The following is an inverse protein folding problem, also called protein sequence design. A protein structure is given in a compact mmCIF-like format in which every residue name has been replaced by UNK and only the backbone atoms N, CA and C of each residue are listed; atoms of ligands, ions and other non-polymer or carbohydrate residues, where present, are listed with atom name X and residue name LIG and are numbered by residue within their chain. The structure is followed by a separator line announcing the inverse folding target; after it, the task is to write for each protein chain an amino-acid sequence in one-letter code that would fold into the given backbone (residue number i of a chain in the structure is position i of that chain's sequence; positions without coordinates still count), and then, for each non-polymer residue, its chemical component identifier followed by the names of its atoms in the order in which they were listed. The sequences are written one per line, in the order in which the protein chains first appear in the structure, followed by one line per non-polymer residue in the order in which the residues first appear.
data_IF_484631315981
#
_entry.id   IF_484631315981
#
_cell.length_a   1.000
_cell.length_b   1.000
_cell.length_c   1.000
_cell.angle_alpha   90.00
_cell.angle_beta   90.00
_cell.angle_gamma   90.00
#
_symmetry.space_group_name_H-M   'P 1'
#
loop_
_entity.id
_entity.type
_entity.pdbx_description
1 polymer ?
#
# COMPACT_ATOMS: atom_id res chain seq x y z
N UNK A 1 -24.83 64.59 0.34
CA UNK A 1 -24.94 62.82 0.07
C UNK A 1 -23.69 62.50 -0.41
N UNK A 2 -22.75 61.94 0.32
CA UNK A 2 -21.43 61.46 -0.41
C UNK A 2 -21.34 59.81 -0.31
N UNK A 3 -21.67 59.45 -1.17
CA UNK A 3 -21.47 57.68 -1.39
C UNK A 3 -20.09 57.11 -1.21
N UNK A 4 -20.19 56.27 -0.40
CA UNK A 4 -18.51 55.86 0.43
C UNK A 4 -19.22 54.23 -0.50
N UNK A 5 -17.97 53.98 -1.82
CA UNK A 5 -17.82 53.01 -2.59
C UNK A 5 -16.97 52.13 -1.40
N UNK A 6 -17.63 51.31 -1.16
CA UNK A 6 -16.42 50.37 -0.28
C UNK A 6 -16.05 48.78 -1.34
N UNK A 7 -14.61 49.33 -1.80
CA UNK A 7 -14.37 48.05 -2.77
C UNK A 7 -13.49 47.15 -1.57
N UNK A 8 -14.11 46.31 -1.78
CA UNK A 8 -13.71 45.17 -1.20
C UNK A 8 -12.85 44.46 -2.03
N UNK A 9 -11.46 44.57 -1.40
CA UNK A 9 -10.13 43.62 -2.24
C UNK A 9 -9.83 42.45 -1.96
N UNK A 10 -10.51 41.52 -2.81
CA UNK A 10 -10.95 40.29 -2.45
C UNK A 10 -9.10 39.83 -3.01
N UNK A 11 -8.08 40.15 -1.67
CA UNK A 11 -6.93 39.41 -1.35
C UNK A 11 -6.65 37.61 -1.57
N UNK A 12 -7.07 36.91 -2.80
CA UNK A 12 -6.73 35.90 -2.83
C UNK A 12 -5.41 35.90 -2.57
N UNK A 13 -4.76 34.96 -1.32
CA UNK A 13 -3.67 34.69 -1.14
C UNK A 13 -3.23 33.32 -1.98
N UNK A 14 -2.76 33.54 -2.99
CA UNK A 14 -1.72 32.26 -3.60
C UNK A 14 -0.99 31.68 -2.45
N UNK A 15 -1.34 30.92 -2.11
CA UNK A 15 0.56 29.80 -1.35
C UNK A 15 0.65 29.75 -2.09
N UNK A 16 2.19 29.98 -2.23
CA UNK A 16 2.94 29.48 -2.94
C UNK A 16 3.38 27.88 -2.92
N UNK A 17 2.89 27.29 -3.51
CA UNK A 17 2.93 25.46 -3.59
C UNK A 17 4.68 25.51 -3.87
N UNK A 18 5.39 25.86 -2.79
CA UNK A 18 6.75 25.52 -3.09
C UNK A 18 7.30 24.06 -3.38
N UNK A 19 7.41 24.26 -4.59
CA UNK A 19 8.41 22.98 -5.11
C UNK A 19 9.62 22.75 -4.85
N UNK A 20 10.25 22.24 -3.70
CA UNK A 20 11.56 22.07 -2.94
C UNK A 20 12.35 21.56 -4.48
N UNK A 21 13.06 21.61 -5.36
CA UNK A 21 14.56 20.89 -6.02
C UNK A 21 14.97 19.95 -5.12
N UNK A 22 14.23 19.38 -4.98
CA UNK A 22 14.91 17.94 -4.13
C UNK A 22 15.83 17.22 -5.23
N UNK A 23 16.84 17.53 -5.49
CA UNK A 23 17.07 16.68 -6.50
C UNK A 23 17.33 15.41 -5.87
N UNK A 24 17.04 14.49 -7.16
CA UNK A 24 16.63 13.18 -6.93
C UNK A 24 16.92 12.37 -7.99
N UNK A 25 17.97 11.00 -8.15
CA UNK A 25 17.95 10.15 -9.20
C UNK A 25 16.81 8.79 -9.16
N UNK A 26 16.51 8.88 -10.25
CA UNK A 26 15.93 7.02 -10.54
C UNK A 26 16.67 6.43 -11.29
N UNK A 27 16.49 5.09 -10.90
CA UNK A 27 17.68 4.34 -11.57
C UNK A 27 16.53 3.31 -12.01
N UNK A 28 16.59 2.88 -13.47
CA UNK A 28 15.59 1.39 -13.62
C UNK A 28 16.65 -0.02 -13.42
N UNK A 29 16.14 -0.78 -12.26
CA UNK A 29 16.45 -1.32 -11.72
C UNK A 29 16.83 -2.89 -12.99
N UNK A 30 17.08 -2.29 -14.30
CA UNK A 30 17.55 -4.13 -14.81
C UNK A 30 18.00 -4.76 -14.60
N UNK A 31 16.97 -6.23 -14.15
CA UNK A 31 17.05 -7.41 -13.18
C UNK A 31 17.56 -8.12 -14.60
N UNK A 32 18.81 -8.91 -14.97
CA UNK A 32 18.69 -9.35 -15.95
C UNK A 32 18.35 -10.87 -16.18
N UNK A 33 17.60 -11.11 -14.82
CA UNK A 33 16.89 -12.59 -15.22
C UNK A 33 15.80 -12.09 -14.25
N UNK A 34 15.15 -11.33 -14.64
CA UNK A 34 13.32 -10.74 -14.43
C UNK A 34 12.92 -11.38 -13.61
N UNK A 35 11.89 -10.93 -12.58
CA UNK A 35 10.90 -11.51 -11.71
C UNK A 35 10.46 -12.11 -12.99
N UNK A 36 9.54 -13.65 -12.82
CA UNK A 36 9.29 -14.38 -13.55
C UNK A 36 8.11 -14.20 -14.54
N UNK A 37 7.53 -12.90 -14.16
CA UNK A 37 6.78 -11.91 -14.94
C UNK A 37 7.24 -10.48 -14.84
N UNK A 38 6.72 -9.68 -15.95
CA UNK A 38 7.13 -8.08 -15.65
C UNK A 38 6.10 -7.38 -14.98
N UNK A 39 4.81 -7.93 -14.55
CA UNK A 39 4.01 -6.84 -13.41
C UNK A 39 3.80 -7.25 -11.93
N UNK A 40 4.54 -6.40 -11.59
CA UNK A 40 4.78 -6.15 -9.66
C UNK A 40 3.64 -5.20 -9.48
N UNK A 41 2.59 -5.40 -8.66
CA UNK A 41 1.51 -4.69 -7.98
C UNK A 41 2.06 -4.30 -6.57
N UNK A 42 2.95 -5.58 -5.47
CA UNK A 42 3.56 -4.66 -4.41
C UNK A 42 4.83 -5.29 -3.89
N UNK A 43 5.70 -4.27 -3.30
CA UNK A 43 6.68 -4.65 -2.90
C UNK A 43 6.61 -4.62 -1.34
N UNK A 44 7.71 -5.44 -1.00
CA UNK A 44 7.58 -5.05 0.53
C UNK A 44 9.25 -5.56 1.28
N UNK A 45 9.71 -5.38 2.39
CA UNK A 45 10.96 -5.94 2.91
C UNK A 45 10.67 -7.26 3.81
N UNK A 46 11.17 -8.17 3.60
CA UNK A 46 10.89 -9.50 4.62
C UNK A 46 11.77 -9.11 6.16
N UNK A 47 11.75 -9.43 6.96
CA UNK A 47 12.25 -9.60 8.13
C UNK A 47 13.61 -10.01 8.47
N UNK A 48 14.05 -10.95 7.15
CA UNK A 48 15.16 -11.39 6.95
C UNK A 48 15.85 -10.36 5.98
N UNK A 49 15.96 -9.39 5.65
CA UNK A 49 16.30 -8.35 4.28
C UNK A 49 16.57 -9.12 3.18
N UNK A 50 15.37 -9.51 2.64
CA UNK A 50 15.01 -10.23 0.99
C UNK A 50 13.65 -8.77 0.28
N UNK A 51 13.95 -8.59 -0.31
CA UNK A 51 12.63 -8.07 -1.13
C UNK A 51 11.95 -8.92 -1.82
N UNK A 52 10.65 -8.75 -1.17
CA UNK A 52 9.57 -9.70 -1.92
C UNK A 52 8.38 -8.79 -2.72
N UNK A 53 8.20 -9.49 -3.83
CA UNK A 53 7.17 -8.63 -5.04
C UNK A 53 5.97 -9.98 -4.74
N UNK A 54 4.74 -9.12 -5.23
CA UNK A 54 4.12 -9.57 -5.59
C UNK A 54 3.40 -9.92 -7.24
N UNK A 55 3.15 -10.72 -7.72
CA UNK A 55 2.64 -10.56 -9.20
C UNK A 55 1.38 -11.41 -9.38
N UNK A 56 1.76 -11.44 -11.11
CA UNK A 56 0.20 -12.03 -11.52
C UNK A 56 0.09 -13.24 -11.53
N UNK A 57 1.43 -14.20 -11.18
CA UNK A 57 1.25 -15.70 -11.01
C UNK A 57 1.82 -16.03 -9.32
N UNK A 58 1.92 -15.21 -8.72
CA UNK A 58 2.32 -15.54 -7.22
C UNK A 58 2.78 -14.32 -6.17
N UNK A 59 4.06 -14.99 -5.87
CA UNK A 59 5.35 -14.02 -5.49
C UNK A 59 6.17 -14.43 -6.03
N UNK A 60 7.48 -13.10 -5.71
CA UNK A 60 8.87 -13.41 -6.25
C UNK A 60 9.66 -12.84 -5.05
N UNK A 61 10.90 -13.60 -4.73
CA UNK A 61 12.06 -13.17 -3.71
C UNK A 61 12.84 -12.68 -4.31
N UNK A 62 13.48 -11.82 -4.12
CA UNK A 62 15.05 -11.40 -4.16
C UNK A 62 15.83 -11.30 -3.47
N UNK A 63 17.18 -11.41 -3.69
CA UNK A 63 18.31 -11.76 -2.71
C UNK A 63 19.38 -10.68 -3.10
N UNK A 64 19.40 -9.68 -3.65
CA UNK A 64 20.24 -9.04 -4.19
C UNK A 64 20.66 -8.89 -5.48
N UNK A 65 20.51 -10.26 -5.90
CA UNK A 65 21.38 -11.20 -7.22
C UNK A 65 20.48 -11.40 -7.70
N UNK A 66 19.54 -12.69 -7.65
CA UNK A 66 18.20 -13.22 -8.81
C UNK A 66 16.92 -13.28 -8.23
N UNK A 67 16.08 -13.69 -8.59
CA UNK A 67 14.83 -13.82 -7.99
C UNK A 67 14.70 -15.24 -8.03
N UNK A 68 13.22 -16.06 -6.77
CA UNK A 68 13.01 -16.86 -6.50
C UNK A 68 11.51 -16.93 -6.55
N UNK A 69 10.99 -17.67 -7.68
CA UNK A 69 9.63 -17.27 -7.73
C UNK A 69 8.70 -18.40 -6.98
N UNK A 70 7.63 -17.92 -6.44
CA UNK A 70 6.86 -18.92 -5.96
C UNK A 70 5.08 -19.18 -6.32
N UNK A 71 4.97 -19.55 -7.01
CA UNK A 71 3.48 -19.37 -8.09
C UNK A 71 2.79 -20.06 -7.12
N UNK A 72 1.48 -19.46 -7.12
CA UNK A 72 0.19 -19.28 -6.51
C UNK A 72 -1.05 -20.20 -7.21
N UNK A 73 -1.19 -21.68 -7.61
CA UNK A 73 -1.52 -22.30 -7.92
C UNK A 73 -3.29 -23.17 -7.02
N UNK A 74 -4.16 -22.86 -7.99
CA UNK A 74 -5.29 -23.54 -7.87
C UNK A 74 -5.83 -24.17 -8.65
N UNK A 75 -6.22 -25.29 -8.18
CA UNK A 75 -6.81 -26.29 -8.96
C UNK A 75 -8.08 -26.12 -8.56
N UNK A 76 -8.60 -25.89 -9.60
CA UNK A 76 -10.27 -25.73 -9.82
C UNK A 76 -10.98 -26.98 -9.49
N UNK A 77 -10.12 -27.92 -10.45
CA UNK A 77 -10.86 -29.39 -10.01
C UNK A 77 -9.58 -30.42 -10.48
N UNK A 78 -9.90 -31.22 -10.34
CA UNK A 78 -8.84 -32.75 -10.76
C UNK A 78 -8.51 -32.94 -12.28
N UNK A 79 -8.80 -32.17 -12.99
CA UNK A 79 -9.40 -32.26 -14.46
C UNK A 79 -9.34 -31.08 -15.46
N UNK A 80 -9.31 -29.93 -14.36
CA UNK A 80 -8.84 -28.13 -15.09
C UNK A 80 -7.33 -28.21 -14.94
N UNK A 81 -6.90 -26.99 -15.98
CA UNK A 81 -5.65 -26.44 -16.24
C UNK A 81 -5.44 -25.87 -15.28
N UNK A 82 -4.53 -26.10 -14.54
CA UNK A 82 -3.71 -25.42 -13.49
C UNK A 82 -3.50 -23.60 -13.46
N UNK A 83 -4.51 -22.94 -12.81
CA UNK A 83 -4.45 -21.54 -13.02
C UNK A 83 -3.71 -20.83 -12.11
N UNK A 84 -2.55 -19.56 -12.62
CA UNK A 84 -2.54 -19.31 -11.91
C UNK A 84 -2.90 -17.98 -10.90
N UNK A 85 -2.78 -17.35 -9.94
CA UNK A 85 -3.43 -16.71 -9.32
C UNK A 85 -2.39 -15.61 -9.12
N UNK A 86 -3.06 -14.01 -9.33
CA UNK A 86 -2.46 -12.84 -9.13
C UNK A 86 -2.37 -12.36 -7.71
N UNK A 87 -1.48 -12.24 -7.28
CA UNK A 87 -1.33 -11.46 -5.86
C UNK A 87 -1.24 -9.95 -5.70
N UNK A 88 -2.27 -9.11 -5.05
CA UNK A 88 -2.23 -7.94 -5.38
C UNK A 88 -1.33 -7.23 -3.81
N UNK A 89 -1.72 -7.40 -2.83
CA UNK A 89 -1.08 -7.00 -1.81
C UNK A 89 -0.38 -7.97 -1.14
N UNK A 90 1.08 -7.74 -0.51
CA UNK A 90 1.99 -8.69 -0.06
C UNK A 90 2.36 -8.25 1.47
N UNK A 91 2.04 -8.88 2.51
CA UNK A 91 2.60 -8.30 3.86
C UNK A 91 2.91 -9.17 4.75
N UNK A 92 4.72 -9.24 5.24
CA UNK A 92 4.58 -9.99 6.54
C UNK A 92 3.70 -9.46 7.63
N UNK A 93 3.34 -10.52 8.47
CA UNK A 93 2.88 -10.60 9.65
C UNK A 93 3.82 -10.48 10.36
N UNK A 94 3.31 -10.22 11.98
CA UNK A 94 4.10 -10.91 13.27
C UNK A 94 4.36 -11.97 13.61
N UNK A 95 4.00 -13.11 13.41
CA UNK A 95 4.16 -14.14 13.01
C UNK A 95 5.58 -14.98 12.04
N UNK A 96 6.14 -14.02 11.20
CA UNK A 96 6.90 -14.08 9.76
C UNK A 96 6.08 -15.25 9.28
N UNK A 97 5.08 -15.19 8.47
CA UNK A 97 4.16 -15.71 7.33
C UNK A 97 3.76 -14.27 6.70
N UNK A 98 3.73 -14.62 5.42
CA UNK A 98 3.63 -13.62 4.34
C UNK A 98 2.17 -13.50 4.06
N UNK A 99 1.50 -12.82 4.16
CA UNK A 99 -0.37 -12.81 3.50
C UNK A 99 -0.40 -11.84 2.31
N UNK A 100 -1.17 -12.59 1.77
CA UNK A 100 -1.54 -11.94 0.28
C UNK A 100 -2.76 -11.83 0.09
N UNK A 101 -3.65 -10.85 -0.54
CA UNK A 101 -4.76 -10.68 -1.14
C UNK A 101 -4.55 -10.97 -2.80
N UNK A 102 -5.86 -11.61 -2.90
CA UNK A 102 -5.81 -11.89 -4.05
C UNK A 102 -6.92 -11.30 -5.02
N UNK A 103 -6.63 -10.86 -6.23
CA UNK A 103 -6.92 -10.37 -7.15
C UNK A 103 -8.48 -11.13 -7.66
N UNK A 104 -8.75 -12.19 -7.63
CA UNK A 104 -10.04 -12.79 -7.46
C UNK A 104 -10.92 -13.22 -6.51
N UNK A 105 -9.64 -12.95 -5.23
CA UNK A 105 -10.70 -12.38 -4.15
C UNK A 105 -10.10 -13.48 -3.21
N UNK A 106 -10.37 -12.93 -1.52
CA UNK A 106 -9.64 -13.71 -0.73
C UNK A 106 -8.39 -13.51 0.33
N UNK A 107 -7.80 -14.03 1.29
CA UNK A 107 -6.28 -13.69 2.04
C UNK A 107 -6.05 -15.07 1.55
N UNK A 108 -4.95 -15.57 1.52
CA UNK A 108 -3.48 -16.45 1.82
C UNK A 108 -2.34 -16.33 2.41
N UNK A 109 -1.86 -16.89 3.32
CA UNK A 109 -0.50 -17.06 3.92
C UNK A 109 0.57 -17.56 2.98
N UNK A 110 1.68 -17.14 3.06
CA UNK A 110 2.71 -18.28 2.66
C UNK A 110 3.74 -17.98 3.72
N UNK A 111 4.07 -19.27 3.58
CA UNK A 111 5.10 -19.96 4.92
C UNK A 111 6.53 -20.45 4.13
N UNK A 112 7.07 -19.53 4.59
CA UNK A 112 8.65 -19.04 3.94
C UNK A 112 9.26 -20.45 4.48
N UNK A 113 9.77 -21.19 5.61
CA UNK A 113 10.37 -22.19 5.95
C UNK A 113 9.45 -23.35 4.66
N UNK A 114 8.10 -24.41 4.98
CA UNK A 114 7.69 -24.58 3.83
C UNK A 114 7.66 -24.33 2.64
N UNK A 115 7.91 -23.34 2.14
CA UNK A 115 7.71 -23.06 0.62
C UNK A 115 6.40 -23.15 0.18
N UNK A 116 5.48 -22.68 0.33
CA UNK A 116 3.77 -22.86 0.71
C UNK A 116 2.95 -22.08 0.88
N UNK A 117 1.72 -21.84 0.32
CA UNK A 117 0.98 -20.93 0.58
C UNK A 117 -0.35 -21.75 1.04
N UNK A 118 -0.77 -21.54 2.32
CA UNK A 118 -1.86 -22.07 3.33
C UNK A 118 -2.74 -21.20 3.15
N UNK A 119 -4.26 -21.72 3.19
CA UNK A 119 -5.28 -21.11 3.25
C UNK A 119 -5.46 -20.02 4.65
N UNK A 120 -6.08 -19.14 4.78
CA UNK A 120 -6.65 -18.10 5.28
C UNK A 120 -7.98 -18.33 5.14
N UNK A 121 -8.94 -18.38 6.24
CA UNK A 121 -10.58 -18.21 6.33
C UNK A 121 -11.07 -17.90 7.37
N UNK A 122 -12.10 -17.32 7.24
CA UNK A 122 -13.18 -16.37 8.20
C UNK A 122 -14.17 -17.18 8.83
N UNK A 123 -14.81 -17.09 9.67
CA UNK A 123 -15.53 -17.56 10.47
C UNK A 123 -17.01 -17.21 9.48
N UNK A 124 -17.20 -16.09 9.06
CA UNK A 124 -18.25 -15.39 8.28
C UNK A 124 -18.03 -15.27 6.92
N UNK A 125 -18.98 -16.04 5.88
CA UNK A 125 -18.38 -15.62 4.53
C UNK A 125 -18.31 -14.30 4.03
N UNK A 126 -17.24 -13.60 4.75
CA UNK A 126 -17.05 -12.27 3.84
C UNK A 126 -17.18 -12.60 2.46
N UNK A 127 -17.88 -11.92 0.79
CA UNK A 127 -17.73 -11.89 0.00
C UNK A 127 -16.31 -11.82 -0.54
N UNK A 128 -15.58 -13.08 -0.85
CA UNK A 128 -14.27 -12.67 -0.74
C UNK A 128 -13.63 -11.98 -1.43
N UNK A 129 -14.53 -11.80 -2.81
CA UNK A 129 -14.26 -11.14 -4.20
C UNK A 129 -13.68 -9.33 -3.77
N UNK A 130 -13.57 -9.28 -2.42
CA UNK A 130 -13.98 -7.77 -1.91
C UNK A 130 -12.80 -7.13 -1.35
N UNK A 131 -11.71 -7.68 -0.78
CA UNK A 131 -10.50 -7.51 -0.10
C UNK A 131 -9.84 -6.70 -0.70
N UNK A 132 -9.47 -5.38 -0.67
CA UNK A 132 -8.88 -4.42 -1.08
C UNK A 132 -7.37 -4.17 -0.64
N UNK A 133 -6.91 -4.54 0.54
CA UNK A 133 -5.65 -3.96 1.20
C UNK A 133 -6.32 -4.90 2.83
N UNK A 134 -4.94 -4.92 3.23
CA UNK A 134 -5.02 -5.54 4.98
C UNK A 134 -3.57 -4.29 5.65
N UNK A 135 -3.88 -4.61 6.64
CA UNK A 135 -3.07 -4.33 7.91
C UNK A 135 -3.24 -4.77 8.91
N UNK A 136 -2.51 -5.30 9.99
CA UNK A 136 -2.59 -5.76 11.46
C UNK A 136 -2.23 -5.01 12.92
N UNK A 137 -2.75 -4.60 13.80
CA UNK A 137 -2.86 -3.49 14.42
C UNK A 137 -3.02 -4.31 15.52
N UNK A 138 -2.13 -4.14 17.35
CA UNK A 138 -2.17 -4.92 18.25
C UNK A 138 -3.49 -5.96 18.23
N UNK A 139 -2.99 -6.90 17.49
CA UNK A 139 -3.41 -8.45 17.07
C UNK A 139 -4.56 -8.52 16.16
N UNK A 140 -5.25 -7.38 16.18
CA UNK A 140 -6.46 -7.52 14.91
C UNK A 140 -5.95 -6.99 13.82
N UNK A 141 -5.93 -8.05 12.33
CA UNK A 141 -6.12 -7.75 11.20
C UNK A 141 -7.20 -7.17 10.71
N UNK A 142 -7.24 -5.80 10.74
CA UNK A 142 -7.75 -4.94 9.82
C UNK A 142 -8.31 -5.69 7.97
N UNK A 143 -9.17 -5.49 7.63
CA UNK A 143 -9.64 -5.25 5.90
C UNK A 143 -10.29 -4.95 5.62
N UNK A 144 -9.81 -4.26 4.47
CA UNK A 144 -9.95 -3.10 3.95
C UNK A 144 -11.34 -3.82 2.66
N UNK A 145 -11.83 -3.68 2.44
CA UNK A 145 -13.06 -3.78 1.79
C UNK A 145 -13.30 -3.10 0.61
N UNK A 146 -14.57 -3.93 -0.52
CA UNK A 146 -15.45 -2.51 -1.20
C UNK A 146 -16.42 -2.32 -0.55
N UNK A 147 -17.27 -2.79 1.00
CA UNK A 147 -18.34 -2.54 1.26
C UNK A 147 -17.90 -2.26 2.93
N UNK A 148 -16.41 -1.40 2.95
CA UNK A 148 -16.08 -0.58 4.22
C UNK A 148 -14.86 -1.90 5.11
N UNK A 149 -14.40 -1.02 5.70
CA UNK A 149 -13.18 -1.51 6.86
C UNK A 149 -13.58 -2.39 7.65
N UNK A 150 -13.89 -4.20 7.73
CA UNK A 150 -13.58 -4.69 8.95
C UNK A 150 -12.33 -5.04 10.00
N UNK A 151 -12.63 -5.32 10.90
CA UNK A 151 -11.99 -5.38 12.14
C UNK A 151 -11.87 -7.30 12.42
N UNK A 152 -10.89 -8.34 12.26
CA UNK A 152 -10.82 -9.86 12.76
C UNK A 152 -9.89 -10.04 13.54
N UNK A 153 -10.03 -11.45 14.45
CA UNK A 153 -9.05 -11.98 15.41
C UNK A 153 -8.51 -13.16 15.36
N UNK A 154 -7.46 -13.63 14.97
CA UNK A 154 -7.21 -14.65 14.79
C UNK A 154 -8.08 -15.70 15.59
N UNK A 155 -8.52 -17.17 15.60
CA UNK A 155 -9.06 -17.82 16.39
C UNK A 155 -7.73 -18.68 16.60
N UNK A 156 -7.61 -19.16 18.04
CA UNK A 156 -6.85 -19.86 18.67
C UNK A 156 -6.98 -21.34 17.56
N UNK A 157 -6.49 -22.26 16.82
CA UNK A 157 -5.64 -23.58 16.47
C UNK A 157 -5.63 -24.10 17.41
N UNK A 158 -6.68 -25.16 16.79
CA UNK A 158 -6.59 -26.48 17.46
C UNK A 158 -5.13 -27.29 17.12
N UNK A 159 -4.79 -27.85 17.81
CA UNK A 159 -3.64 -28.75 17.69
C UNK A 159 -3.90 -29.14 16.09
N UNK A 160 -2.66 -29.43 15.16
CA UNK A 160 -2.70 -29.89 13.95
C UNK A 160 -3.41 -29.93 12.66
N UNK A 161 -4.23 -28.48 12.82
CA UNK A 161 -4.75 -27.93 11.56
C UNK A 161 -3.78 -26.71 11.14
N UNK A 162 -3.26 -27.05 9.58
CA UNK A 162 -2.60 -25.89 9.11
C UNK A 162 -3.54 -24.56 8.53
N UNK A 163 -4.65 -24.53 8.92
CA UNK A 163 -5.71 -23.42 8.17
C UNK A 163 -5.37 -22.11 9.44
N UNK A 164 -5.59 -21.00 8.90
CA UNK A 164 -5.45 -19.96 9.73
C UNK A 164 -7.24 -19.59 9.61
N UNK A 165 -7.19 -19.52 10.64
CA UNK A 165 -8.71 -19.01 10.61
C UNK A 165 -9.35 -17.82 11.96
N UNK A 166 -9.88 -16.84 11.32
CA UNK A 166 -9.98 -15.23 11.86
C UNK A 166 -11.71 -14.98 12.21
N UNK A 167 -11.50 -14.71 13.39
CA UNK A 167 -13.58 -13.96 13.53
C UNK A 167 -13.17 -12.70 13.53
N UNK A 168 -14.65 -12.71 12.84
CA UNK A 168 -15.11 -11.42 12.42
C UNK A 168 -16.00 -10.62 13.36
N UNK A 169 -14.81 -9.83 14.41
CA UNK A 169 -15.65 -8.84 15.36
C UNK A 169 -17.27 -8.56 15.47
N UNK A 170 -17.44 -7.61 14.10
CA UNK A 170 -18.59 -7.14 14.17
C UNK A 170 -19.29 -7.57 12.81
N UNK A 171 -20.33 -7.80 12.70
CA UNK A 171 -21.08 -8.10 11.24
C UNK A 171 -20.88 -7.33 9.88
N UNK A 172 -21.45 -5.62 10.50
CA UNK A 172 -20.77 -4.16 10.19
C UNK A 172 -19.71 -4.35 10.03
N UNK A 173 -19.75 -3.43 9.25
CA UNK A 173 -18.14 -2.76 9.03
C UNK A 173 -17.91 -1.62 9.82
N UNK A 174 -16.89 -1.19 10.37
CA UNK A 174 -16.54 0.15 11.30
C UNK A 174 -16.76 1.22 10.17
N UNK A 175 -16.02 1.44 9.32
CA UNK A 175 -16.39 2.35 8.05
C UNK A 175 -17.24 1.67 6.80
N UNK A 176 -18.23 2.61 6.25
CA UNK A 176 -18.60 2.00 5.17
C UNK A 176 -18.46 2.91 4.19
N UNK A 177 -18.40 2.02 3.12
CA UNK A 177 -17.87 2.61 1.79
C UNK A 177 -16.73 1.86 0.74
N UNK A 178 -16.44 1.81 -0.35
CA UNK A 178 -15.19 0.90 -0.68
C UNK A 178 -13.34 1.50 -0.05
N UNK A 179 -13.07 0.62 0.55
CA UNK A 179 -11.51 1.02 1.12
C UNK A 179 -11.06 0.40 0.33
N UNK A 180 -9.84 1.34 -0.22
CA UNK A 180 -8.85 0.44 -1.47
C UNK A 180 -7.63 0.29 -0.45
N UNK A 181 -7.11 1.31 0.25
CA UNK A 181 -6.00 1.48 0.92
C UNK A 181 -5.63 1.29 2.09
N UNK A 182 -4.61 0.66 3.18
CA UNK A 182 -5.09 0.54 4.50
C UNK A 182 -3.64 0.71 4.92
N UNK A 183 -3.00 1.44 5.81
CA UNK A 183 -1.76 1.33 6.58
C UNK A 183 -2.13 1.57 7.82
N UNK A 184 -1.23 1.59 9.47
CA UNK A 184 -1.41 2.00 10.26
C UNK A 184 -0.35 2.57 10.71
N UNK A 185 -0.20 3.24 12.32
CA UNK A 185 0.99 3.59 12.71
C UNK A 185 1.49 2.11 13.84
N UNK A 186 0.49 1.05 14.12
CA UNK A 186 1.25 0.17 14.98
C UNK A 186 0.09 0.55 16.35
N UNK A 187 -0.13 1.70 16.46
CA UNK A 187 -0.45 2.04 18.01
C UNK A 187 -1.75 1.94 17.82
N UNK A 188 -2.91 3.19 17.61
CA UNK A 188 -3.73 3.62 17.67
C UNK A 188 -4.77 4.04 16.52
N UNK A 189 -3.70 4.48 15.28
CA UNK A 189 -3.78 5.17 14.17
C UNK A 189 -4.35 3.99 12.78
N UNK A 190 -5.02 4.13 12.17
CA UNK A 190 -5.82 3.50 10.94
C UNK A 190 -5.66 4.45 9.94
N UNK A 191 -4.97 4.70 8.74
CA UNK A 191 -4.97 5.62 7.86
C UNK A 191 -5.67 4.54 6.16
N UNK A 192 -6.47 5.09 5.67
CA UNK A 192 -6.80 4.25 4.34
C UNK A 192 -7.47 5.42 3.60
N UNK A 193 -7.74 5.02 2.27
CA UNK A 193 -8.57 5.78 0.94
C UNK A 193 -10.09 4.86 1.30
N UNK A 194 -10.41 5.84 0.99
CA UNK A 194 -12.40 5.99 0.25
C UNK A 194 -12.36 6.16 -1.18
N UNK A 195 -12.82 5.12 -2.08
CA UNK A 195 -12.68 5.04 -3.03
C UNK A 195 -11.82 5.95 -4.45
N UNK A 196 -10.53 5.31 -3.90
CA UNK A 196 -9.34 6.07 -3.92
C UNK A 196 -9.36 7.58 -4.32
N UNK A 197 -9.94 8.44 -3.16
CA UNK A 197 -10.16 9.66 -3.64
C UNK A 197 -9.60 10.71 -2.31
N UNK A 198 -10.48 9.70 -1.19
CA UNK A 198 -10.70 10.76 0.15
C UNK A 198 -9.67 9.98 0.79
N UNK A 199 -8.37 10.20 1.31
CA UNK A 199 -7.54 10.27 2.66
C UNK A 199 -8.21 10.20 3.94
N UNK A 200 -8.56 9.27 4.93
CA UNK A 200 -9.10 9.50 6.08
C UNK A 200 -8.19 8.99 7.06
N UNK A 201 -8.71 9.42 7.98
CA UNK A 201 -7.31 8.73 9.45
C UNK A 201 -8.90 8.14 10.18
N UNK A 202 -8.73 7.39 11.11
CA UNK A 202 -9.64 6.71 12.00
C UNK A 202 -8.32 6.43 13.32
N UNK A 203 -9.09 7.12 14.36
CA UNK A 203 -8.27 6.60 15.64
C UNK A 203 -9.12 5.84 16.27
N UNK A 204 -8.33 4.63 16.74
CA UNK A 204 -9.17 3.13 17.10
C UNK A 204 -9.85 3.25 18.27
N UNK A 205 -9.32 4.43 19.43
CA UNK A 205 -9.79 4.52 20.87
C UNK A 205 -10.54 5.35 20.53
N UNK A 206 -10.67 5.94 19.86
CA UNK A 206 -12.03 7.13 20.10
C UNK A 206 -12.96 6.61 19.05
N UNK A 207 -12.15 6.07 18.32
CA UNK A 207 -13.68 5.70 17.05
C UNK A 207 -14.19 6.92 16.22
N UNK A 208 -13.14 7.82 16.10
CA UNK A 208 -13.63 9.02 15.40
C UNK A 208 -12.61 9.10 13.96
N UNK A 209 -12.99 9.67 12.74
CA UNK A 209 -12.64 9.63 11.78
C UNK A 209 -12.14 11.25 10.83
N UNK A 210 -11.25 11.69 10.83
CA UNK A 210 -10.91 12.88 9.83
C UNK A 210 -10.40 12.43 8.59
N UNK A 211 -11.02 13.68 7.70
CA UNK A 211 -10.44 13.54 6.59
C UNK A 211 -9.07 14.63 6.32
N UNK A 212 -8.37 13.78 6.15
CA UNK A 212 -6.52 14.37 5.64
C UNK A 212 -6.64 15.06 4.67
N UNK A 213 -7.10 14.10 3.56
CA UNK A 213 -6.77 15.13 2.38
C UNK A 213 -7.90 14.47 1.10
N UNK A 214 -8.27 15.05 -0.13
CA UNK A 214 -9.02 14.49 -1.02
C UNK A 214 -8.06 14.97 -2.26
N UNK A 215 -7.86 13.97 -3.28
CA UNK A 215 -6.71 13.62 -4.44
C UNK A 215 -7.93 12.85 -5.52
N UNK A 216 -7.24 13.06 -6.86
CA UNK A 216 -8.18 12.26 -7.57
C UNK A 216 -8.06 10.89 -8.12
N UNK A 217 -6.88 10.69 -8.02
CA UNK A 217 -6.90 9.19 -7.60
C UNK A 217 -5.72 8.51 -6.66
N UNK A 218 -5.87 8.14 -5.49
CA UNK A 218 -4.85 7.44 -4.84
C UNK A 218 -4.51 5.54 -5.06
N UNK A 219 -3.22 5.39 -5.31
CA UNK A 219 -3.00 4.19 -5.97
C UNK A 219 -2.61 3.47 -4.78
N UNK A 220 -1.55 4.23 -4.12
CA UNK A 220 -0.77 3.64 -2.81
C UNK A 220 -0.91 4.40 -1.22
N UNK A 221 -0.84 3.88 -0.10
CA UNK A 221 -0.72 4.49 1.00
C UNK A 221 -0.09 3.36 1.79
N UNK A 222 1.26 4.28 2.42
CA UNK A 222 2.11 3.90 3.42
C UNK A 222 2.53 5.07 4.48
N UNK A 223 2.57 4.45 5.69
CA UNK A 223 3.38 5.33 6.74
C UNK A 223 4.78 4.84 7.12
N UNK A 224 5.47 5.90 6.68
CA UNK A 224 6.88 5.87 7.51
C UNK A 224 7.42 6.69 7.84
N UNK A 225 8.31 6.80 9.54
CA UNK A 225 8.96 7.87 9.94
C UNK A 225 7.72 9.31 10.72
N UNK A 226 6.47 8.89 11.17
CA UNK A 226 5.56 10.16 10.86
C UNK A 226 4.90 10.39 9.37
N UNK A 227 5.31 10.17 8.73
CA UNK A 227 4.85 10.77 7.52
C UNK A 227 3.99 9.75 6.74
N UNK A 228 2.87 10.14 6.12
CA UNK A 228 1.89 9.41 5.29
C UNK A 228 2.54 9.98 3.47
N UNK A 229 2.97 8.80 3.36
CA UNK A 229 3.42 8.05 1.79
C UNK A 229 2.03 8.20 0.87
N UNK A 230 1.53 9.04 -0.11
CA UNK A 230 0.84 8.85 -1.19
C UNK A 230 0.92 8.75 -2.66
N UNK A 231 0.76 7.84 -3.28
CA UNK A 231 1.25 7.31 -4.47
C UNK A 231 0.03 7.83 -5.40
N UNK A 232 -0.05 8.48 -6.32
CA UNK A 232 -1.08 9.59 -7.06
C UNK A 232 -0.67 9.00 -8.15
N UNK A 233 -2.00 8.62 -9.27
CA UNK A 233 -2.20 8.00 -10.41
C UNK A 233 -1.28 8.70 -11.53
N UNK A 234 -0.80 10.01 -11.39
CA UNK A 234 -0.47 10.81 -12.43
C UNK A 234 0.98 10.77 -12.23
N UNK A 235 2.33 10.22 -11.32
CA UNK A 235 3.52 9.56 -11.11
C UNK A 235 3.63 10.64 -9.73
N UNK A 236 3.20 11.20 -9.42
CA UNK A 236 3.04 12.27 -8.42
C UNK A 236 2.99 11.27 -7.01
N UNK A 237 4.32 11.96 -6.07
CA UNK A 237 4.18 11.08 -4.73
C UNK A 237 3.87 12.17 -3.71
N UNK A 238 3.36 12.25 -2.98
CA UNK A 238 2.90 12.98 -2.05
C UNK A 238 3.59 12.37 -0.94
N UNK A 239 4.14 13.28 0.37
CA UNK A 239 4.67 12.72 1.28
C UNK A 239 3.63 13.90 2.27
N UNK A 240 2.94 13.79 3.01
CA UNK A 240 2.25 14.24 4.35
C UNK A 240 2.80 14.46 5.37
N UNK A 241 3.00 15.12 5.84
CA UNK A 241 3.82 15.48 7.58
C UNK A 241 2.54 14.97 8.53
N UNK A 242 2.59 14.33 9.29
CA UNK A 242 1.00 14.46 10.15
C UNK A 242 1.40 14.89 11.32
N UNK A 243 2.38 15.60 11.74
CA UNK A 243 2.13 16.21 12.92
C UNK A 243 2.04 17.83 12.44
N UNK A 244 2.57 18.20 11.57
CA UNK A 244 2.57 19.83 11.08
C UNK A 244 1.60 20.07 9.92
N UNK A 245 1.22 18.93 9.12
CA UNK A 245 -0.43 18.65 8.27
C UNK A 245 0.12 19.50 7.09
N UNK A 246 1.37 19.60 6.76
CA UNK A 246 2.08 19.93 5.79
C UNK A 246 2.38 19.09 4.95
N UNK A 247 2.24 19.11 3.57
CA UNK A 247 2.17 18.17 2.16
C UNK A 247 3.47 19.14 1.63
N UNK A 248 4.16 18.07 1.06
CA UNK A 248 5.27 17.90 -0.44
C UNK A 248 4.73 17.06 -1.53
N UNK A 249 4.92 17.43 -2.46
CA UNK A 249 4.81 16.69 -3.95
C UNK A 249 6.03 16.72 -4.44
N UNK A 250 6.39 15.69 -4.73
CA UNK A 250 7.57 14.72 -5.60
C UNK A 250 6.94 14.38 -7.07
N UNK A 251 7.31 15.09 -7.92
CA UNK A 251 6.52 15.18 -9.23
C UNK A 251 7.70 13.79 -9.47
N UNK A 252 7.85 12.73 -10.43
CA UNK A 252 8.17 12.08 -11.40
C UNK A 252 8.48 12.22 -12.56
N UNK A 253 7.92 12.95 -13.17
CA UNK A 253 7.77 13.46 -14.07
C UNK A 253 8.69 14.77 -14.71
N UNK A 254 9.58 14.39 -15.88
CA UNK A 254 10.39 16.06 -16.29
C UNK A 254 12.20 15.65 -16.35
N UNK A 255 12.63 16.35 -16.92
CA UNK A 255 14.41 16.26 -17.39
C UNK A 255 14.89 14.99 -17.98
N UNK A 256 15.79 14.27 -17.45
CA UNK A 256 16.68 13.68 -18.50
C UNK A 256 16.02 12.21 -17.62
N UNK A 257 14.89 11.98 -17.50
CA UNK A 257 14.50 11.00 -16.59
C UNK A 257 13.90 10.01 -17.30
N UNK A 258 13.86 8.93 -16.93
CA UNK A 258 12.91 7.89 -17.83
C UNK A 258 11.93 8.18 -17.74
N UNK A 259 10.61 7.97 -19.70
CA UNK A 259 9.41 8.68 -19.84
C UNK A 259 8.59 7.74 -18.89
N UNK A 260 7.74 8.13 -17.73
CA UNK A 260 7.01 7.65 -17.14
C UNK A 260 5.69 7.56 -17.31
N UNK A 261 5.75 8.67 -18.66
CA UNK A 261 4.40 8.83 -19.41
C UNK A 261 3.18 7.99 -19.94
N UNK A 262 3.37 6.89 -19.94
CA UNK A 262 2.58 5.22 -19.97
C UNK A 262 2.91 4.20 -18.60
N UNK A 263 3.34 4.99 -17.82
CA UNK A 263 3.65 4.10 -16.56
C UNK A 263 2.76 5.04 -14.97
N UNK A 264 2.58 4.63 -14.19
CA UNK A 264 2.11 4.81 -12.60
C UNK A 264 3.04 4.23 -11.76
N UNK A 265 3.14 4.72 -10.56
CA UNK A 265 3.54 4.01 -9.64
C UNK A 265 2.67 3.27 -8.73
N UNK A 266 2.74 1.73 -8.82
CA UNK A 266 1.90 0.34 -8.40
C UNK A 266 2.00 0.61 -6.74
N UNK A 267 2.94 0.54 -6.49
CA UNK A 267 3.61 0.49 -4.78
C UNK A 267 5.32 1.05 -4.72
N UNK A 268 5.29 1.62 -3.50
CA UNK A 268 6.89 1.91 -3.03
C UNK A 268 6.99 1.20 -1.56
N UNK A 269 8.04 1.29 -1.39
CA UNK A 269 8.64 0.86 -0.14
C UNK A 269 10.26 1.43 0.53
N UNK A 270 10.33 1.90 1.09
CA UNK A 270 11.76 2.41 1.99
C UNK A 270 12.30 1.58 2.34
N UNK A 271 13.80 1.84 1.67
CA UNK A 271 14.86 1.05 1.62
C UNK A 271 15.80 1.75 3.45
N UNK A 272 15.98 3.19 2.92
CA UNK A 272 16.54 3.76 4.23
C UNK A 272 15.80 4.98 3.87
N UNK A 273 16.68 6.28 4.96
CA UNK A 273 16.18 7.76 4.90
C UNK A 273 16.42 8.44 3.53
N UNK A 274 16.66 8.36 2.55
CA UNK A 274 16.80 9.13 1.26
C UNK A 274 16.39 7.74 -0.21
N UNK A 275 16.80 6.87 0.12
CA UNK A 275 16.38 5.64 -1.05
C UNK A 275 14.80 4.78 -0.84
N UNK A 276 14.73 4.98 -1.74
CA UNK A 276 13.24 4.37 -2.15
C UNK A 276 13.12 2.82 -3.28
N UNK A 277 12.57 1.85 -3.53
CA UNK A 277 12.17 0.95 -4.60
C UNK A 277 10.55 1.60 -5.17
N UNK A 278 10.54 1.76 -5.91
CA UNK A 278 9.28 2.07 -6.92
C UNK A 278 8.89 0.96 -7.70
N UNK A 279 7.86 0.48 -7.76
CA UNK A 279 7.08 -0.59 -8.28
C UNK A 279 6.20 -0.45 -9.35
N UNK A 280 6.16 0.01 -10.30
CA UNK A 280 5.57 0.28 -12.17
C UNK A 280 4.93 -0.40 -12.81
N UNK A 281 4.25 -0.25 -13.75
CA UNK A 281 4.27 -1.36 -14.73
C UNK A 281 4.81 -2.08 -15.61
N UNK A 282 6.16 -1.45 -15.50
CA UNK A 282 6.99 -0.83 -16.66
C UNK A 282 8.21 -1.96 -15.82
N UNK A 283 8.41 -1.67 -14.25
CA UNK A 283 9.59 -2.42 -13.81
C UNK A 283 9.76 -2.34 -12.38
N UNK A 284 10.82 -2.00 -12.20
CA UNK A 284 11.11 -1.66 -10.36
C UNK A 284 12.28 -0.49 -11.02
N UNK A 285 12.29 0.52 -10.24
CA UNK A 285 13.09 1.42 -10.10
C UNK A 285 13.88 1.98 -8.49
N UNK A 286 15.08 2.65 -8.49
CA UNK A 286 15.61 2.73 -7.47
C UNK A 286 15.34 4.29 -7.41
N UNK A 287 14.67 5.30 -6.54
CA UNK A 287 14.26 6.40 -5.96
C UNK A 287 15.68 6.85 -5.05
N UNK A 288 16.44 7.81 -5.35
CA UNK A 288 17.32 8.55 -4.89
C UNK A 288 17.24 9.73 -4.01
N UNK A 289 17.43 10.04 -2.72
CA UNK A 289 17.29 11.61 -2.73
C UNK A 289 17.96 12.43 -2.29
N UNK A 290 18.86 12.88 -3.10
CA UNK A 290 20.30 13.67 -2.47
C UNK A 290 20.38 14.18 -0.56
N UNK A 291 18.92 14.91 -0.33
CA UNK A 291 18.69 15.72 0.23
C UNK A 291 17.36 15.74 0.59
N UNK A 292 16.88 14.85 1.03
CA UNK A 292 15.53 14.30 1.51
C UNK A 292 14.96 14.88 3.65
N UNK A 293 15.63 16.42 3.11
CA UNK A 293 15.17 17.23 4.45
C UNK A 293 13.81 16.99 4.24
N UNK A 294 12.73 15.93 4.86
CA UNK A 294 11.33 16.08 5.33
C UNK A 294 10.95 17.04 6.34
N UNK A 295 12.08 17.66 7.45
CA UNK A 295 11.98 18.21 8.62
C UNK A 295 12.22 19.82 8.75
N UNK A 296 13.00 20.58 7.69
CA UNK A 296 12.98 21.83 7.69
C UNK A 296 12.40 22.47 6.97
N UNK A 297 11.19 23.10 7.56
CA UNK A 297 10.92 24.63 6.73
C UNK A 297 11.80 25.27 6.77
N UNK A 298 11.37 26.04 5.60
CA UNK A 298 12.56 27.51 6.15
C UNK A 298 11.66 28.41 6.56
#
# INVERSE_FOLDING_TARGET
MRKFFFLLLLLTVFLPSYSIDTHWDLEPQIIKNGVGNNTIYHVCYGSEGFMWFSTDKGISRYDGFRFRDYPLIMSVDSLSTPLHQAVKTLKEGSDGLFYASLYQGGITCFDKEMEKFLPVRFDRPLKLKEIQDFCWNDGSLYLATSHGLFESRPIRKKEGKEDFVYCILNPEPLIKGKITNLCTDGKTNLYFAVDREKVIHYDLVTKRTSVIREYDVVNRLFLRQGYLWICRLWNDIVCYDLKSHKERVVSLEGGDQPDFSNSYVTDMVMKDKQTFYLTTWDGLYKLHFENLNLCESP
#
